data_IF_776669339365
#
_entry.id   IF_776669339365
#
_cell.length_a   1.000
_cell.length_b   1.000
_cell.length_c   1.000
_cell.angle_alpha   90.00
_cell.angle_beta   90.00
_cell.angle_gamma   90.00
#
_symmetry.space_group_name_H-M   'P 1'
#
loop_
_entity.id
_entity.type
_entity.pdbx_description
1 polymer ?
#
# COMPACT_ATOMS: atom_id res chain seq x y z
N UNK A 1 11.76 -15.55 1.41
CA UNK A 1 12.04 -14.32 0.54
C UNK A 1 11.94 -14.93 -0.89
N UNK A 2 12.54 -15.66 -1.26
CA UNK A 2 12.54 -16.03 -2.50
C UNK A 2 11.22 -16.26 -2.74
N UNK A 3 9.76 -16.84 -2.24
CA UNK A 3 8.46 -16.91 -2.94
C UNK A 3 8.40 -15.05 -3.42
N UNK A 4 8.60 -14.60 -2.55
CA UNK A 4 8.07 -13.09 -2.45
C UNK A 4 8.46 -12.58 -4.41
N UNK A 5 10.01 -12.52 -4.14
CA UNK A 5 10.44 -12.28 -5.29
C UNK A 5 9.74 -13.08 -6.69
N UNK A 6 9.37 -14.38 -6.84
CA UNK A 6 8.76 -14.86 -7.58
C UNK A 6 7.64 -14.78 -8.02
N UNK A 7 7.00 -14.07 -7.12
CA UNK A 7 5.32 -13.48 -7.43
C UNK A 7 5.85 -11.93 -7.82
N UNK A 8 6.64 -11.25 -7.46
CA UNK A 8 6.72 -10.28 -7.86
C UNK A 8 7.05 -10.19 -9.59
N UNK A 9 8.02 -10.93 -9.97
CA UNK A 9 8.14 -10.81 -11.12
C UNK A 9 7.16 -11.61 -11.97
N UNK A 10 6.42 -12.56 -11.44
CA UNK A 10 5.05 -13.24 -12.28
C UNK A 10 4.50 -12.39 -12.75
N UNK A 11 3.82 -11.37 -11.70
CA UNK A 11 3.49 -10.04 -11.72
C UNK A 11 3.81 -8.83 -12.70
N UNK A 12 5.16 -8.70 -12.46
CA UNK A 12 5.72 -7.74 -13.34
C UNK A 12 5.50 -8.70 -15.22
N UNK A 13 6.07 -9.79 -15.46
CA UNK A 13 5.51 -10.34 -16.81
C UNK A 13 4.34 -10.62 -17.19
N UNK A 14 3.04 -10.46 -16.23
CA UNK A 14 1.37 -10.85 -16.41
C UNK A 14 1.46 -9.29 -16.87
N UNK A 15 1.71 -7.98 -15.85
CA UNK A 15 1.70 -6.71 -16.55
C UNK A 15 2.06 -6.47 -18.21
N UNK A 16 3.55 -6.74 -18.44
CA UNK A 16 4.04 -6.72 -19.58
C UNK A 16 3.42 -7.44 -21.33
N UNK A 17 2.95 -8.93 -20.20
CA UNK A 17 2.19 -9.36 -21.60
C UNK A 17 0.31 -8.61 -21.62
N UNK A 18 0.09 -7.80 -20.30
CA UNK A 18 -1.23 -7.38 -20.69
C UNK A 18 -1.60 -6.23 -21.11
N UNK A 19 -0.08 -5.23 -21.23
CA UNK A 19 0.71 -4.29 -21.81
C UNK A 19 0.53 -4.16 -23.66
N UNK A 20 1.33 -5.74 -23.53
CA UNK A 20 1.41 -6.38 -24.90
C UNK A 20 0.54 -6.56 -25.91
N UNK A 21 -0.55 -7.19 -25.00
CA UNK A 21 -2.07 -7.60 -26.00
C UNK A 21 -2.82 -6.15 -26.28
N UNK A 22 -2.35 -4.88 -26.24
CA UNK A 22 -3.39 -4.16 -26.97
C UNK A 22 -4.57 -3.81 -26.68
N UNK A 23 -4.97 -4.88 -25.65
CA UNK A 23 -6.55 -4.87 -25.16
C UNK A 23 -6.66 -3.41 -24.43
N UNK A 24 -5.59 -3.25 -23.45
CA UNK A 24 -5.50 -2.09 -22.19
C UNK A 24 -5.15 -0.81 -23.19
N UNK A 25 -6.09 0.37 -23.29
CA UNK A 25 -5.65 1.50 -24.06
C UNK A 25 -5.02 2.33 -23.41
N UNK A 26 -3.80 3.34 -24.47
CA UNK A 26 -2.49 3.79 -23.63
C UNK A 26 -3.36 4.84 -22.20
N UNK A 27 -2.31 4.95 -21.24
CA UNK A 27 -3.29 5.00 -19.50
C UNK A 27 -4.17 4.39 -18.94
N UNK A 28 -4.57 3.00 -19.67
CA UNK A 28 -5.26 2.07 -18.99
C UNK A 28 -4.92 2.18 -17.28
N UNK A 29 -3.51 1.90 -16.94
CA UNK A 29 -2.42 1.86 -15.33
C UNK A 29 -3.90 2.93 -14.75
N UNK A 30 -3.70 3.90 -14.88
CA UNK A 30 -4.76 4.90 -13.93
C UNK A 30 -6.22 4.43 -13.32
N UNK A 31 -6.68 4.46 -14.49
CA UNK A 31 -7.98 3.70 -14.18
C UNK A 31 -8.03 2.20 -13.89
N UNK A 32 -7.29 1.71 -13.66
CA UNK A 32 -6.94 0.48 -13.02
C UNK A 32 -6.86 0.36 -11.55
N UNK A 33 -5.66 1.28 -11.17
CA UNK A 33 -5.46 1.40 -9.90
C UNK A 33 -6.80 1.99 -9.58
N UNK A 34 -7.04 3.25 -9.89
CA UNK A 34 -8.50 3.41 -9.09
C UNK A 34 -9.41 2.33 -8.74
N UNK A 35 -9.75 1.79 -9.76
CA UNK A 35 -10.60 0.28 -9.82
C UNK A 35 -9.95 -0.50 -8.39
N UNK A 36 -8.79 -0.73 -8.69
CA UNK A 36 -8.14 -1.56 -7.36
C UNK A 36 -8.18 -1.02 -6.04
N UNK A 37 -8.37 -0.11 -5.84
CA UNK A 37 -8.18 1.18 -4.66
C UNK A 37 -9.83 0.81 -4.53
N UNK A 38 -10.56 1.26 -5.08
CA UNK A 38 -11.47 1.95 -4.47
C UNK A 38 -13.18 0.98 -4.40
N UNK A 39 -12.39 0.08 -5.77
CA UNK A 39 -13.29 -1.29 -5.81
C UNK A 39 -13.15 -2.71 -5.25
N UNK A 40 -11.75 -3.10 -5.77
CA UNK A 40 -11.11 -4.31 -5.62
C UNK A 40 -11.11 -4.33 -4.32
N UNK A 41 -10.54 -3.43 -3.16
CA UNK A 41 -10.11 -3.85 -2.44
C UNK A 41 -10.55 -3.69 -1.45
N UNK A 42 -11.71 -2.86 -1.15
CA UNK A 42 -13.31 -2.64 -0.09
C UNK A 42 -13.98 -4.03 -0.40
N UNK A 43 -13.99 -4.22 -1.55
CA UNK A 43 -14.90 -5.76 -1.74
C UNK A 43 -13.83 -6.78 -1.16
N UNK A 44 -12.89 -6.78 -1.36
CA UNK A 44 -11.92 -8.14 -0.66
C UNK A 44 -12.38 -8.07 1.03
N UNK A 45 -12.05 -6.62 1.53
CA UNK A 45 -12.23 -6.55 2.53
C UNK A 45 -13.55 -6.66 3.15
N UNK A 46 -15.03 -6.68 2.80
CA UNK A 46 -16.14 -6.93 3.33
C UNK A 46 -16.23 -8.57 2.92
N UNK A 47 -15.64 -9.19 2.08
CA UNK A 47 -15.62 -10.69 1.70
C UNK A 47 -14.59 -11.32 3.11
N UNK A 48 -13.75 -10.74 3.37
CA UNK A 48 -12.98 -11.35 4.53
C UNK A 48 -13.77 -11.00 5.69
N UNK A 49 -14.38 -9.94 6.13
CA UNK A 49 -14.65 -9.15 7.13
C UNK A 49 -15.34 -10.49 8.31
N UNK A 50 -16.55 -11.01 6.96
CA UNK A 50 -17.37 -11.85 7.55
C UNK A 50 -17.06 -13.36 8.38
N UNK A 51 -15.56 -13.62 7.50
CA UNK A 51 -14.94 -14.60 8.46
C UNK A 51 -14.05 -14.29 9.62
N UNK A 52 -13.99 -12.92 9.99
CA UNK A 52 -13.26 -12.52 10.80
C UNK A 52 -13.28 -12.84 12.17
N UNK A 53 -12.73 -13.50 13.22
CA UNK A 53 -12.90 -13.88 14.36
C UNK A 53 -12.46 -12.73 15.27
N UNK A 54 -12.94 -12.00 16.26
CA UNK A 54 -12.83 -10.76 16.71
C UNK A 54 -11.90 -11.65 17.77
N UNK A 55 -10.44 -11.68 17.94
CA UNK A 55 -9.62 -11.79 18.62
C UNK A 55 -8.84 -10.73 19.34
N UNK A 56 -8.36 -10.81 20.29
CA UNK A 56 -7.55 -9.29 20.86
C UNK A 56 -6.09 -9.40 20.04
N UNK A 57 -5.66 -10.10 19.16
CA UNK A 57 -4.48 -9.43 18.38
C UNK A 57 -4.75 -8.96 17.46
N UNK A 58 -6.47 -8.69 16.85
CA UNK A 58 -6.75 -8.28 15.96
C UNK A 58 -6.84 -6.70 16.24
N UNK A 59 -6.83 -5.96 17.77
CA UNK A 59 -6.90 -4.61 17.67
C UNK A 59 -5.89 -4.08 18.16
N UNK A 60 -4.32 -5.56 17.81
CA UNK A 60 -3.20 -4.91 18.05
C UNK A 60 -2.58 -4.20 15.99
N UNK A 61 -3.43 -5.64 15.58
CA UNK A 61 -3.16 -5.13 13.95
C UNK A 61 -3.87 -4.41 13.42
N UNK A 62 -4.91 -3.31 13.93
CA UNK A 62 -5.65 -2.22 13.67
C UNK A 62 -5.07 -1.13 13.79
N UNK A 63 -4.56 -1.05 15.37
CA UNK A 63 -3.81 -0.12 16.34
C UNK A 63 -2.23 0.49 15.84
N UNK A 64 -1.38 -0.88 15.47
CA UNK A 64 -0.19 -0.77 15.11
C UNK A 64 0.34 0.66 14.14
N UNK A 65 -1.22 0.52 13.07
CA UNK A 65 -0.44 2.02 11.59
C UNK A 65 -0.84 3.12 12.50
N UNK A 66 -1.43 3.60 13.27
CA UNK A 66 -1.66 4.44 13.73
C UNK A 66 -1.09 5.22 14.64
N UNK A 67 0.06 3.91 15.72
CA UNK A 67 1.16 4.54 16.75
C UNK A 67 2.13 4.98 16.02
N UNK A 68 2.34 4.08 14.78
CA UNK A 68 3.46 4.30 14.07
C UNK A 68 3.37 5.72 13.26
N UNK A 69 2.25 5.76 12.21
CA UNK A 69 2.18 7.23 12.03
C UNK A 69 2.47 8.63 12.96
N UNK A 70 1.70 8.38 13.98
CA UNK A 70 1.89 9.18 15.83
C UNK A 70 3.49 9.27 16.41
N UNK A 71 3.73 8.13 15.55
CA UNK A 71 5.41 8.36 16.52
C UNK A 71 6.27 8.49 15.43
N UNK A 72 6.20 8.45 13.69
CA UNK A 72 7.02 8.54 13.10
C UNK A 72 6.76 10.35 12.59
N UNK A 73 5.72 10.85 12.81
CA UNK A 73 5.30 12.21 12.54
C UNK A 73 6.32 12.78 13.38
N UNK A 74 5.73 12.99 14.64
CA UNK A 74 6.95 13.65 15.50
C UNK A 74 8.32 13.17 15.83
N UNK A 75 8.46 12.50 15.69
CA UNK A 75 10.04 11.63 15.16
C UNK A 75 10.71 12.52 14.10
N UNK A 76 10.00 12.46 12.62
CA UNK A 76 11.01 12.83 11.58
C UNK A 76 10.32 14.22 11.57
N UNK A 77 9.70 15.01 12.47
CA UNK A 77 9.27 16.71 12.20
C UNK A 77 10.36 17.07 12.93
N UNK A 78 10.52 16.24 14.16
CA UNK A 78 11.88 16.81 15.10
C UNK A 78 13.06 16.65 14.58
N UNK A 79 13.32 15.76 14.02
CA UNK A 79 14.91 15.35 13.75
C UNK A 79 15.15 15.69 12.64
N UNK A 80 13.77 15.95 11.31
CA UNK A 80 14.45 16.41 9.70
C UNK A 80 14.80 18.32 9.85
N UNK A 81 14.64 19.03 10.30
CA UNK A 81 14.95 20.18 10.62
C UNK A 81 16.40 20.06 11.07
N UNK A 82 16.40 19.25 12.04
CA UNK A 82 18.33 18.94 12.56
C UNK A 82 19.31 18.38 11.25
N UNK A 83 18.87 17.37 10.54
CA UNK A 83 19.01 16.57 9.21
C UNK A 83 19.61 17.88 7.93
N UNK A 84 18.22 18.78 8.31
CA UNK A 84 18.77 20.36 6.79
C UNK A 84 17.58 19.57 5.57
N UNK A 85 16.52 18.69 6.27
CA UNK A 85 15.76 18.02 5.16
C UNK A 85 14.57 19.24 5.21
N UNK A 86 14.39 19.57 4.01
CA UNK A 86 12.88 20.23 4.12
C UNK A 86 11.60 19.71 4.03
N UNK A 87 10.77 20.03 4.38
CA UNK A 87 9.19 20.34 4.70
C UNK A 87 8.63 18.93 3.80
N UNK A 88 8.63 18.94 2.74
CA UNK A 88 8.65 18.17 1.87
C UNK A 88 9.22 16.78 2.08
N UNK A 89 9.93 16.62 2.35
CA UNK A 89 10.69 15.23 2.59
C UNK A 89 10.55 14.56 3.83
N UNK A 90 10.73 15.75 5.03
CA UNK A 90 9.74 15.16 6.10
C UNK A 90 8.66 14.41 5.87
N UNK A 91 7.91 15.26 5.36
CA UNK A 91 6.01 15.13 4.89
C UNK A 91 6.53 13.21 4.21
N UNK A 92 7.15 12.83 3.27
CA UNK A 92 7.22 11.97 2.63
C UNK A 92 8.20 11.01 3.44
N UNK A 93 8.15 10.79 4.86
CA UNK A 93 9.38 10.28 5.52
C UNK A 93 7.87 9.23 6.34
N UNK A 94 6.97 10.33 6.89
CA UNK A 94 5.97 9.70 7.73
C UNK A 94 4.73 9.28 7.10
#
# INVERSE_FOLDING_TARGET
MSQVIGLLGTCLVLGVLARRSGKFPEGSAGPFNTFVLYVALPALVLRVMHRLEFVPSLLVAAVVPWLYYLAAGPFFRWLGPRLGLGKESVAALV
#
